data_IF_771167872852
#
_entry.id   IF_771167872852
#
_cell.length_a   1.000
_cell.length_b   1.000
_cell.length_c   1.000
_cell.angle_alpha   90.00
_cell.angle_beta   90.00
_cell.angle_gamma   90.00
#
_symmetry.space_group_name_H-M   'P 1'
#
loop_
_entity.id
_entity.type
_entity.pdbx_description
1 polymer ?
#
# COMPACT_ATOMS: atom_id res chain seq x y z
N UNK A 1 3.58 5.28 49.98
CA UNK A 1 4.68 4.73 49.24
C UNK A 1 3.65 3.45 47.84
N UNK A 2 3.10 2.49 48.63
CA UNK A 2 2.31 1.47 48.10
C UNK A 2 1.30 2.12 47.00
N UNK A 3 0.42 2.73 47.28
CA UNK A 3 -0.59 3.77 46.77
C UNK A 3 0.03 3.81 45.43
N UNK A 4 0.78 4.73 45.66
CA UNK A 4 1.23 5.29 44.51
C UNK A 4 2.11 4.69 42.94
N UNK A 5 2.27 3.63 43.17
CA UNK A 5 2.72 2.03 42.82
C UNK A 5 1.67 1.61 41.56
N UNK A 6 0.61 1.29 42.49
CA UNK A 6 -0.41 1.00 41.73
C UNK A 6 -1.04 1.75 40.95
N UNK A 7 -1.24 2.91 41.15
CA UNK A 7 -1.86 4.21 40.33
C UNK A 7 -1.02 3.96 38.93
N UNK A 8 0.91 3.83 39.04
CA UNK A 8 1.23 4.02 38.27
C UNK A 8 1.17 2.80 37.56
N UNK A 9 1.30 1.45 38.01
CA UNK A 9 1.35 0.15 37.16
C UNK A 9 -0.39 0.07 36.53
N UNK A 10 -1.51 1.24 37.23
CA UNK A 10 -2.49 1.05 35.69
C UNK A 10 -2.29 1.56 34.83
N UNK A 11 -1.99 2.73 35.28
CA UNK A 11 -1.65 3.52 33.97
C UNK A 11 -1.04 3.37 32.97
N UNK A 12 0.41 2.31 33.08
CA UNK A 12 1.45 1.93 32.39
C UNK A 12 0.21 0.73 31.66
N UNK A 13 -0.19 0.03 31.90
CA UNK A 13 -1.50 -1.03 31.72
C UNK A 13 -2.64 -0.74 30.78
N UNK A 14 -2.98 0.40 30.98
CA UNK A 14 -3.88 1.35 30.00
C UNK A 14 -2.98 1.87 28.99
N UNK A 15 -1.87 2.39 28.94
CA UNK A 15 -1.52 2.87 28.00
C UNK A 15 -0.77 1.89 26.84
N UNK A 16 -0.20 0.37 27.41
CA UNK A 16 0.13 -0.45 26.59
C UNK A 16 -1.06 -1.23 26.04
N UNK A 17 -2.20 -1.05 26.53
CA UNK A 17 -3.55 -1.61 26.05
C UNK A 17 -4.19 -0.74 24.67
N UNK A 18 -3.78 0.27 25.11
CA UNK A 18 -3.98 1.51 23.84
C UNK A 18 -3.19 1.48 22.70
N UNK A 19 -2.00 1.15 22.96
CA UNK A 19 -0.98 0.55 21.97
C UNK A 19 -1.02 -0.19 20.82
N UNK A 20 -1.03 -1.67 21.96
CA UNK A 20 -1.51 -2.73 21.12
C UNK A 20 -2.89 -2.56 20.76
N UNK A 21 -3.52 -2.03 20.94
CA UNK A 21 -4.67 -2.12 20.03
C UNK A 21 -4.70 -1.34 19.02
N UNK A 22 -4.23 -0.43 18.66
CA UNK A 22 -3.72 0.06 17.63
C UNK A 22 -2.65 -0.17 16.65
N UNK A 23 -1.82 -1.18 17.25
CA UNK A 23 -0.73 -1.88 16.13
C UNK A 23 -1.91 -3.22 16.05
N UNK A 24 -2.17 -4.09 16.80
CA UNK A 24 -3.51 -4.71 16.40
C UNK A 24 -4.49 -4.81 15.17
N UNK A 25 -5.26 -3.43 15.17
CA UNK A 25 -6.24 -3.02 14.24
C UNK A 25 -5.63 -2.21 12.99
N UNK A 26 -4.11 -1.90 12.81
CA UNK A 26 -3.77 -1.46 11.55
C UNK A 26 -3.62 -2.76 10.93
N UNK A 27 -2.31 -3.78 11.41
CA UNK A 27 -2.13 -4.79 10.70
C UNK A 27 -3.43 -5.53 10.13
N UNK A 28 -4.28 -5.60 11.06
CA UNK A 28 -5.79 -6.34 11.04
C UNK A 28 -6.64 -5.62 9.84
N UNK A 29 -6.82 -4.59 10.18
CA UNK A 29 -6.84 -3.78 8.33
C UNK A 29 -6.21 -3.84 7.28
N UNK A 30 -5.07 -4.05 7.07
CA UNK A 30 -4.61 -4.04 6.11
C UNK A 30 -4.25 -5.38 5.75
N UNK A 31 -4.28 -6.50 6.43
CA UNK A 31 -4.61 -8.33 5.91
C UNK A 31 -6.30 -8.04 5.44
N UNK A 32 -7.30 -7.38 5.93
CA UNK A 32 -8.73 -7.18 5.19
C UNK A 32 -8.72 -6.42 3.76
N UNK A 33 -7.76 -5.41 3.85
CA UNK A 33 -7.79 -4.46 2.60
C UNK A 33 -7.30 -5.34 1.85
N UNK A 34 -5.91 -6.26 1.74
CA UNK A 34 -5.55 -7.38 0.79
C UNK A 34 -6.65 -7.93 0.60
N UNK A 35 -6.81 -8.94 1.55
CA UNK A 35 -8.44 -10.05 0.81
C UNK A 35 -9.12 -9.20 0.06
N UNK A 36 -9.75 -7.88 0.73
CA UNK A 36 -10.93 -7.21 0.42
C UNK A 36 -10.99 -6.97 -1.73
N UNK A 37 -9.12 -6.63 -1.79
CA UNK A 37 -8.69 -6.49 -2.74
C UNK A 37 -8.64 -7.49 -3.80
N UNK A 38 -8.23 -8.77 -3.61
CA UNK A 38 -8.37 -9.83 -4.45
C UNK A 38 -10.11 -10.23 -4.32
N UNK A 39 -10.83 -10.16 -3.56
CA UNK A 39 -12.13 -10.29 -4.11
C UNK A 39 -12.82 -9.51 -4.94
N UNK A 40 -12.31 -8.14 -4.63
CA UNK A 40 -12.55 -6.93 -5.92
C UNK A 40 -11.94 -7.27 -7.34
N UNK A 41 -11.38 -7.86 -7.46
CA UNK A 41 -10.17 -8.29 -8.68
C UNK A 41 -11.03 -9.72 -9.27
N UNK A 42 -11.24 -10.59 -8.61
CA UNK A 42 -12.40 -11.31 -9.12
C UNK A 42 -13.60 -10.85 -9.41
N UNK A 43 -14.14 -10.02 -9.08
CA UNK A 43 -15.20 -9.25 -9.20
C UNK A 43 -15.31 -8.65 -10.30
N UNK A 44 -13.91 -8.15 -10.43
CA UNK A 44 -13.76 -7.31 -11.31
C UNK A 44 -13.08 -7.79 -13.03
N UNK A 45 -12.56 -8.56 -13.17
CA UNK A 45 -12.88 -9.95 -13.56
C UNK A 45 -14.10 -10.35 -14.73
N UNK A 46 -14.79 -10.64 -13.55
CA UNK A 46 -16.42 -11.37 -13.83
C UNK A 46 -17.38 -9.86 -14.72
N UNK A 47 -17.23 -8.76 -14.04
CA UNK A 47 -17.71 -7.70 -14.58
C UNK A 47 -17.22 -6.81 -16.24
N UNK A 48 -15.84 -7.53 -16.63
CA UNK A 48 -15.75 -7.46 -17.42
C UNK A 48 -14.75 -6.10 -17.62
N UNK A 49 -14.50 -5.61 -16.58
CA UNK A 49 -13.67 -4.10 -16.78
C UNK A 49 -12.75 -3.53 -17.87
N UNK A 50 -12.14 -5.06 -18.02
CA UNK A 50 -11.17 -4.69 -19.37
C UNK A 50 -11.63 -4.38 -20.11
N UNK A 51 -12.84 -4.63 -20.76
CA UNK A 51 -13.66 -4.00 -21.88
C UNK A 51 -13.82 -2.47 -21.87
N UNK A 52 -14.22 -2.11 -20.76
CA UNK A 52 -14.45 -0.93 -20.54
C UNK A 52 -12.88 0.24 -20.69
N UNK A 53 -12.40 -0.65 -19.96
CA UNK A 53 -10.91 0.41 -20.10
C UNK A 53 -10.01 0.64 -21.25
N UNK A 54 -10.51 -1.11 -22.25
CA UNK A 54 -9.92 -1.12 -23.63
C UNK A 54 -10.91 -0.18 -24.80
N UNK A 55 -12.39 0.23 -24.98
CA UNK A 55 -13.31 0.44 -25.43
C UNK A 55 -13.29 2.09 -25.71
N UNK A 56 -12.86 3.08 -24.61
CA UNK A 56 -12.92 4.43 -24.95
C UNK A 56 -12.45 4.97 -23.56
N UNK A 57 -11.17 4.27 -23.38
CA UNK A 57 -9.91 3.22 -22.23
C UNK A 57 -9.56 5.08 -21.36
N UNK A 58 -9.07 5.73 -22.04
CA UNK A 58 -8.31 6.73 -21.25
C UNK A 58 -9.39 7.23 -20.23
N UNK A 59 -10.71 7.94 -20.69
CA UNK A 59 -11.61 8.68 -19.94
C UNK A 59 -12.21 7.48 -19.16
N UNK A 60 -12.84 6.34 -18.99
CA UNK A 60 -13.11 5.57 -18.17
C UNK A 60 -11.76 5.90 -17.34
N UNK A 61 -11.10 5.01 -18.02
CA UNK A 61 -9.73 4.91 -16.47
C UNK A 61 -9.52 6.47 -15.84
N UNK A 62 -9.49 7.20 -16.15
CA UNK A 62 -9.35 8.78 -15.49
C UNK A 62 -10.32 8.94 -14.46
N UNK A 63 -11.78 9.14 -14.67
CA UNK A 63 -12.78 8.25 -13.98
C UNK A 63 -12.26 7.56 -12.80
N UNK A 64 -12.36 6.46 -13.23
CA UNK A 64 -12.38 5.24 -12.17
C UNK A 64 -11.43 5.88 -11.05
N UNK A 65 -9.57 6.38 -11.72
CA UNK A 65 -8.79 6.48 -10.83
C UNK A 65 -9.35 7.57 -9.65
N UNK A 66 -9.71 8.65 -10.21
CA UNK A 66 -10.13 9.62 -9.74
C UNK A 66 -11.67 9.76 -8.64
N UNK A 67 -12.60 8.49 -8.89
CA UNK A 67 -13.15 7.87 -7.67
C UNK A 67 -12.16 6.93 -7.13
N UNK A 68 -11.07 6.36 -7.04
CA UNK A 68 -10.45 5.79 -6.18
C UNK A 68 -9.70 6.74 -5.15
N UNK A 69 -9.15 7.53 -6.11
CA UNK A 69 -8.43 8.54 -5.21
C UNK A 69 -9.17 9.33 -4.12
N UNK A 70 -10.60 9.74 -4.37
CA UNK A 70 -11.89 10.79 -3.75
C UNK A 70 -11.92 9.24 -2.58
N UNK A 71 -12.43 8.29 -2.91
CA UNK A 71 -12.58 7.10 -1.76
C UNK A 71 -11.23 7.27 -0.84
N UNK A 72 -10.41 6.99 -1.49
CA UNK A 72 -8.67 7.33 -0.51
C UNK A 72 -8.71 8.57 0.31
N UNK A 73 -9.21 9.81 0.00
CA UNK A 73 -9.29 10.95 0.54
C UNK A 73 -10.15 11.32 1.47
N UNK A 74 -11.26 10.38 0.81
CA UNK A 74 -12.87 10.77 2.19
C UNK A 74 -12.46 10.18 3.44
N UNK A 75 -12.04 9.06 3.02
CA UNK A 75 -11.97 7.71 4.09
C UNK A 75 -11.11 8.34 5.43
N UNK A 76 -9.82 9.10 4.49
CA UNK A 76 -8.73 9.81 5.11
C UNK A 76 -9.09 11.25 6.10
N UNK A 77 -10.05 11.77 5.15
CA UNK A 77 -10.55 12.88 5.74
C UNK A 77 -11.55 12.73 6.95
N UNK A 78 -12.47 11.79 6.81
CA UNK A 78 -14.12 11.65 7.81
C UNK A 78 -13.32 10.62 8.88
N UNK A 79 -11.85 9.62 9.02
CA UNK A 79 -11.39 9.09 10.05
C UNK A 79 -10.66 10.12 10.91
N UNK A 80 -10.32 11.41 10.58
CA UNK A 80 -9.34 12.49 10.81
C UNK A 80 -10.35 13.08 11.97
N UNK A 81 -11.28 13.55 11.57
CA UNK A 81 -12.84 14.43 11.91
C UNK A 81 -13.31 12.99 13.52
N UNK A 82 -12.73 11.59 13.63
CA UNK A 82 -13.43 11.04 14.46
C UNK A 82 -14.46 10.18 13.80
N UNK A 83 -14.72 9.97 12.88
CA UNK A 83 -16.09 9.24 11.87
C UNK A 83 -15.51 7.65 11.68
N UNK A 84 -14.88 7.30 12.77
CA UNK A 84 -14.07 5.99 12.55
C UNK A 84 -14.77 4.83 11.56
N UNK A 85 -16.18 4.73 12.13
CA UNK A 85 -17.17 3.57 11.48
C UNK A 85 -16.98 4.08 9.81
N UNK A 86 -17.76 5.30 9.61
CA UNK A 86 -17.40 5.80 8.05
C UNK A 86 -16.06 5.84 7.58
N UNK A 87 -15.08 6.16 8.01
CA UNK A 87 -13.50 5.78 7.42
C UNK A 87 -13.46 4.35 7.30
N UNK A 88 -13.94 3.56 7.96
CA UNK A 88 -13.35 2.08 8.16
C UNK A 88 -13.93 1.65 6.67
N UNK A 89 -15.83 2.00 6.50
CA UNK A 89 -16.41 1.33 5.26
C UNK A 89 -15.78 1.88 4.34
N UNK A 90 -15.34 3.57 3.90
CA UNK A 90 -14.46 4.32 2.93
C UNK A 90 -13.22 3.49 2.54
N UNK A 91 -12.86 2.88 3.19
CA UNK A 91 -11.66 2.11 3.88
C UNK A 91 -11.54 0.67 2.77
N UNK A 92 -12.66 0.24 2.81
CA UNK A 92 -12.84 -1.02 2.74
C UNK A 92 -13.82 -1.03 0.78
N UNK A 93 -14.64 0.05 1.36
CA UNK A 93 -14.35 0.15 -0.56
C UNK A 93 -13.85 0.44 -1.10
N UNK A 94 -12.80 1.66 -0.77
CA UNK A 94 -11.51 2.10 -1.47
C UNK A 94 -10.57 0.54 -1.75
N UNK A 95 -10.53 -0.31 -0.87
CA UNK A 95 -9.50 -1.68 -0.97
C UNK A 95 -10.51 -2.28 -2.43
N UNK A 96 -11.97 -2.43 -2.11
CA UNK A 96 -11.81 -3.66 -2.62
C UNK A 96 -12.28 -2.57 -4.62
N UNK A 97 -12.66 -1.69 -4.84
CA UNK A 97 -12.23 -1.21 -5.98
C UNK A 97 -11.05 -1.45 -7.02
N UNK A 98 -9.86 -0.66 -5.78
CA UNK A 98 -8.22 -0.64 -6.17
C UNK A 98 -8.23 -2.74 -6.52
N UNK A 99 -9.06 -3.59 -6.07
CA UNK A 99 -8.77 -5.01 -6.55
C UNK A 99 -9.74 -4.84 -7.87
N UNK A 100 -11.12 -4.29 -8.08
CA UNK A 100 -11.40 -3.75 -9.44
C UNK A 100 -10.05 -2.84 -10.71
N UNK A 101 -9.52 -2.26 -9.87
CA UNK A 101 -8.89 -1.86 -10.89
C UNK A 101 -7.32 -2.84 -11.49
N UNK A 102 -7.05 -3.66 -10.60
CA UNK A 102 -5.52 -4.30 -10.83
C UNK A 102 -6.29 -5.90 -11.44
N UNK A 103 -7.48 -5.77 -11.67
CA UNK A 103 -8.34 -6.94 -12.04
C UNK A 103 -7.54 -7.55 -13.69
N UNK A 104 -7.39 -6.22 -14.87
CA UNK A 104 -6.78 -6.50 -16.40
C UNK A 104 -5.43 -7.07 -16.07
N UNK A 105 -4.99 -6.53 -14.83
CA UNK A 105 -3.42 -6.91 -14.86
C UNK A 105 -3.76 -8.13 -14.71
N UNK A 106 -4.26 -8.89 -13.40
CA UNK A 106 -4.28 -10.45 -13.22
C UNK A 106 -4.64 -10.97 -14.53
N UNK A 107 -5.35 -10.91 -15.02
CA UNK A 107 -5.93 -11.77 -16.27
C UNK A 107 -4.62 -11.68 -17.16
N UNK A 108 -3.36 -10.88 -17.33
CA UNK A 108 -2.68 -11.53 -18.40
C UNK A 108 -1.02 -12.14 -17.28
N UNK A 109 -1.49 -12.60 -15.72
CA UNK A 109 -0.95 -12.47 -15.73
C UNK A 109 -0.84 -14.09 -14.98
N UNK A 110 0.26 -15.43 -15.50
CA UNK A 110 0.04 -16.70 -14.94
C UNK A 110 -0.44 -17.25 -13.50
N UNK A 111 -1.36 -17.67 -13.21
CA UNK A 111 -2.24 -17.74 -11.93
C UNK A 111 -0.91 -18.34 -10.48
N UNK A 112 0.10 -19.19 -10.94
CA UNK A 112 1.44 -19.40 -10.40
C UNK A 112 2.21 -18.00 -10.14
N UNK A 113 2.70 -16.81 -10.75
CA UNK A 113 2.74 -15.52 -10.45
C UNK A 113 2.20 -14.60 -9.77
N UNK A 114 0.92 -14.61 -9.46
CA UNK A 114 -0.42 -13.66 -8.59
C UNK A 114 0.14 -14.81 -7.30
N UNK A 115 0.34 -15.89 -7.00
CA UNK A 115 0.10 -16.32 -5.48
C UNK A 115 1.66 -16.26 -4.74
N UNK A 116 3.07 -16.42 -6.31
CA UNK A 116 4.27 -15.96 -5.80
C UNK A 116 4.38 -14.52 -5.01
N UNK A 117 3.71 -13.52 -6.10
CA UNK A 117 4.02 -12.31 -6.00
C UNK A 117 3.17 -11.64 -4.94
N UNK A 118 1.82 -12.50 -4.24
CA UNK A 118 1.52 -11.81 -2.65
C UNK A 118 2.26 -12.28 -1.60
N UNK A 119 2.69 -13.72 -1.64
CA UNK A 119 3.62 -14.44 -0.60
C UNK A 119 4.84 -13.53 -0.97
N UNK A 120 5.57 -12.91 -1.78
CA UNK A 120 6.77 -12.14 -1.97
C UNK A 120 6.35 -10.83 -1.08
N UNK A 121 5.23 -10.23 -1.62
CA UNK A 121 5.42 -8.81 -1.18
C UNK A 121 4.35 -8.98 0.70
N UNK A 122 4.13 -9.86 0.89
CA UNK A 122 3.39 -9.85 2.29
C UNK A 122 4.91 -10.16 3.13
N UNK A 123 6.03 -11.17 2.82
CA UNK A 123 7.25 -11.19 3.67
C UNK A 123 7.97 -10.20 3.45
N UNK A 124 8.12 -9.18 2.00
CA UNK A 124 9.24 -7.58 2.21
C UNK A 124 8.01 -6.74 3.43
N UNK A 125 6.94 -7.03 3.00
CA UNK A 125 6.11 -5.76 3.97
C UNK A 125 6.07 -6.39 5.37
N UNK A 126 6.10 -7.53 5.98
CA UNK A 126 6.21 -7.81 7.34
C UNK A 126 8.11 -7.76 7.46
N UNK A 127 9.35 -8.24 6.83
CA UNK A 127 10.70 -7.79 6.89
C UNK A 127 10.91 -6.16 6.80
N UNK A 128 10.19 -5.13 6.30
CA UNK A 128 10.61 -4.25 6.28
C UNK A 128 9.41 -3.39 7.28
N UNK A 129 8.53 -3.73 7.56
CA UNK A 129 7.74 -3.42 9.24
C UNK A 129 8.18 -4.13 10.09
N UNK A 130 9.15 -4.66 10.62
CA UNK A 130 9.68 -5.46 11.57
C UNK A 130 11.06 -4.57 11.89
N UNK A 131 11.76 -3.91 10.64
CA UNK A 131 13.11 -3.29 10.03
C UNK A 131 12.27 -1.57 10.62
N UNK A 132 11.02 -0.91 10.09
CA UNK A 132 10.30 0.28 10.66
C UNK A 132 10.19 0.04 12.42
N UNK A 133 9.80 -1.01 13.37
CA UNK A 133 9.21 -1.14 13.94
C UNK A 133 10.35 -1.24 15.28
N UNK A 134 11.29 -1.88 15.01
CA UNK A 134 12.48 -1.82 15.94
C UNK A 134 13.71 -0.78 15.74
N UNK A 135 13.85 -0.34 14.65
CA UNK A 135 15.01 0.88 14.08
C UNK A 135 14.62 1.87 15.26
N UNK A 136 15.72 2.49 15.36
CA UNK A 136 15.71 3.72 16.90
C UNK A 136 16.64 4.36 15.81
N UNK A 137 16.99 4.77 14.43
CA UNK A 137 17.46 5.78 13.71
C UNK A 137 15.88 6.49 13.51
N UNK A 138 16.51 7.82 13.64
CA UNK A 138 15.67 8.89 12.92
C UNK A 138 15.41 8.64 11.32
N UNK A 139 14.24 8.39 11.04
CA UNK A 139 13.92 7.83 9.63
C UNK A 139 13.08 9.07 8.59
N UNK A 140 13.02 10.18 9.51
CA UNK A 140 12.03 11.26 9.39
C UNK A 140 12.65 11.79 7.67
N UNK A 141 13.98 12.37 7.41
CA UNK A 141 14.43 12.75 6.42
C UNK A 141 14.62 11.57 4.99
N UNK A 142 14.76 10.36 5.72
CA UNK A 142 14.49 9.16 4.69
C UNK A 142 13.03 8.85 3.90
N UNK A 143 12.04 9.39 4.91
CA UNK A 143 10.72 9.47 4.37
C UNK A 143 10.08 10.55 3.79
N UNK A 144 10.29 11.33 4.44
CA UNK A 144 10.62 12.59 2.74
C UNK A 144 11.07 12.83 1.93
N UNK A 145 12.58 12.26 1.71
CA UNK A 145 12.84 11.65 0.23
C UNK A 145 12.47 10.63 -0.46
N UNK A 146 11.96 9.70 0.07
CA UNK A 146 11.19 8.98 -0.48
C UNK A 146 9.72 9.36 -1.04
N UNK A 147 9.45 9.40 -0.33
CA UNK A 147 8.05 10.41 -0.50
C UNK A 147 8.07 11.55 -2.49
N UNK A 148 9.06 12.29 -1.81
CA UNK A 148 9.30 12.84 -3.36
C UNK A 148 9.92 12.29 -4.74
N UNK A 149 10.99 10.65 -4.07
CA UNK A 149 10.92 10.21 -5.55
C UNK A 149 9.52 9.50 -5.73
N UNK A 150 9.15 9.05 -5.28
CA UNK A 150 7.57 8.00 -5.52
C UNK A 150 6.79 9.30 -6.28
N UNK A 151 6.95 10.67 -5.87
CA UNK A 151 6.01 11.65 -6.55
C UNK A 151 6.65 11.88 -8.09
N UNK A 152 8.07 11.43 -7.92
CA UNK A 152 9.45 11.73 -9.45
C UNK A 152 8.74 10.19 -10.22
N UNK A 153 8.74 9.52 -9.85
CA UNK A 153 8.25 8.18 -10.54
C UNK A 153 7.22 8.00 -11.08
N UNK A 154 6.16 8.46 -10.51
CA UNK A 154 4.79 8.23 -10.80
C UNK A 154 4.71 8.95 -11.69
N UNK A 155 5.21 10.76 -11.91
CA UNK A 155 5.42 11.46 -13.05
C UNK A 155 6.10 10.82 -14.16
N UNK A 156 7.08 9.82 -14.39
CA UNK A 156 7.76 9.16 -14.82
C UNK A 156 6.73 8.48 -15.68
N UNK A 157 6.13 7.61 -14.62
CA UNK A 157 5.39 6.65 -15.13
C UNK A 157 4.16 7.06 -16.14
N UNK A 158 3.79 8.32 -15.72
CA UNK A 158 2.46 8.89 -16.57
C UNK A 158 3.29 9.70 -17.93
N UNK A 159 4.55 10.49 -17.63
CA UNK A 159 4.96 10.73 -19.08
C UNK A 159 4.92 9.28 -20.01
N UNK A 160 5.60 8.26 -19.62
CA UNK A 160 5.85 6.87 -20.04
C UNK A 160 4.16 6.60 -20.74
N UNK A 161 3.46 6.81 -20.22
CA UNK A 161 1.85 6.77 -20.88
C UNK A 161 1.57 7.27 -22.53
N UNK A 162 2.51 8.67 -22.44
CA UNK A 162 1.63 9.40 -23.69
C UNK A 162 3.11 9.21 -24.43
N UNK A 163 4.63 9.19 -24.56
CA UNK A 163 5.38 9.51 -25.53
C UNK A 163 6.14 7.92 -25.44
N UNK A 164 6.33 7.09 -24.17
CA UNK A 164 7.47 6.01 -24.59
C UNK A 164 7.20 4.72 -24.41
N UNK A 165 5.88 4.16 -24.41
CA UNK A 165 5.58 3.29 -24.45
C UNK A 165 6.42 1.71 -24.78
N UNK A 166 7.78 2.11 -24.10
CA UNK A 166 8.97 0.97 -24.55
C UNK A 166 8.88 -0.05 -22.97
N UNK A 167 8.70 -1.27 -23.16
CA UNK A 167 9.08 -2.36 -22.37
C UNK A 167 10.22 -2.56 -21.27
N UNK A 168 11.40 -2.20 -21.53
CA UNK A 168 12.30 -1.84 -20.48
C UNK A 168 12.18 -0.98 -20.14
N UNK A 169 11.75 0.87 -20.12
CA UNK A 169 11.58 1.55 -19.25
C UNK A 169 10.76 0.62 -17.93
N UNK A 170 9.50 -0.02 -18.44
CA UNK A 170 8.88 -0.54 -17.49
C UNK A 170 9.76 -1.46 -16.49
N UNK A 171 9.96 -2.16 -16.58
CA UNK A 171 10.90 -3.08 -15.82
C UNK A 171 11.98 -2.25 -14.88
N UNK A 172 12.74 -1.46 -15.49
CA UNK A 172 13.67 -0.63 -14.94
C UNK A 172 12.60 0.73 -13.50
N UNK A 173 11.88 1.28 -14.08
CA UNK A 173 10.78 1.70 -12.73
C UNK A 173 10.30 0.93 -12.42
N UNK A 174 9.64 -0.02 -12.20
CA UNK A 174 9.41 -1.24 -11.10
C UNK A 174 10.52 -1.53 -9.90
N UNK A 175 11.99 -2.18 -11.04
CA UNK A 175 12.97 -2.39 -10.02
C UNK A 175 13.57 -1.11 -8.98
N UNK A 176 13.11 0.25 -9.50
CA UNK A 176 13.33 1.48 -8.68
C UNK A 176 12.24 1.83 -7.77
N UNK A 177 11.38 1.47 -8.18
CA UNK A 177 10.19 1.47 -7.46
C UNK A 177 10.10 1.05 -6.28
N UNK A 178 10.88 -0.50 -6.35
CA UNK A 178 10.74 -1.56 -4.94
C UNK A 178 11.65 -1.37 -4.10
N UNK A 179 13.12 -0.35 -3.97
CA UNK A 179 13.64 0.08 -3.01
C UNK A 179 13.10 1.33 -2.03
N UNK A 180 11.77 1.92 -2.64
CA UNK A 180 11.11 3.10 -2.57
C UNK A 180 10.44 2.75 -1.74
N UNK A 181 9.00 1.84 -2.16
CA UNK A 181 8.31 1.40 -1.22
C UNK A 181 8.69 0.28 0.03
N UNK A 182 9.84 -0.82 -0.55
CA UNK A 182 10.47 -1.07 1.09
C UNK A 182 10.74 -0.19 1.43
N UNK A 183 11.30 1.20 1.45
CA UNK A 183 11.79 2.54 2.37
C UNK A 183 10.66 3.06 2.96
N UNK A 184 9.67 3.27 2.01
CA UNK A 184 8.31 3.76 2.90
C UNK A 184 7.62 3.06 3.50
N UNK A 185 7.60 1.84 3.60
CA UNK A 185 6.40 0.88 4.42
C UNK A 185 7.85 0.84 5.91
N UNK A 186 9.10 0.68 5.90
CA UNK A 186 9.88 0.97 6.95
C UNK A 186 9.15 2.22 8.13
N UNK A 187 9.57 3.72 6.89
CA UNK A 187 8.84 4.69 7.43
C UNK A 187 7.78 4.82 8.15
N UNK A 188 7.02 4.51 7.02
CA UNK A 188 5.04 4.57 7.96
C UNK A 188 5.21 3.68 8.70
N UNK A 189 5.78 2.36 9.25
CA UNK A 189 5.38 1.91 10.39
C UNK A 189 6.04 2.28 11.41
N UNK A 190 7.27 3.66 11.35
CA UNK A 190 7.96 4.23 12.68
C UNK A 190 6.98 5.07 13.04
N UNK A 191 6.27 5.78 11.98
CA UNK A 191 5.37 6.81 12.21
C UNK A 191 4.41 6.70 12.66
N UNK A 192 3.75 5.11 12.17
CA UNK A 192 2.23 4.98 13.28
C UNK A 192 2.52 4.57 14.01
N UNK A 193 3.92 4.01 14.46
CA UNK A 193 4.29 3.39 16.00
C UNK A 193 4.54 4.77 17.05
N UNK A 194 5.09 5.82 16.14
CA UNK A 194 5.23 7.26 17.36
C UNK A 194 3.70 7.57 17.45
N UNK A 195 2.76 7.95 16.45
CA UNK A 195 1.25 8.21 16.78
C UNK A 195 0.84 7.35 18.04
N UNK A 196 1.29 5.83 17.51
CA UNK A 196 0.47 4.87 18.43
C UNK A 196 0.88 5.26 20.26
N UNK A 197 2.57 5.68 20.31
CA UNK A 197 2.65 5.79 21.35
C UNK A 197 2.27 6.66 22.11
N UNK A 198 2.43 7.99 21.25
CA UNK A 198 2.09 9.17 21.40
C UNK A 198 0.61 9.21 22.25
N UNK A 199 -0.11 8.87 21.38
CA UNK A 199 -2.21 8.36 21.78
C UNK A 199 -1.65 7.37 23.09
N UNK A 200 -0.74 6.64 23.50
CA UNK A 200 -0.81 5.70 24.68
C UNK A 200 -0.66 6.10 25.73
N UNK A 201 0.62 7.22 25.97
CA UNK A 201 0.70 8.46 26.51
C UNK A 201 0.00 9.50 27.17
N UNK A 202 -1.15 10.10 26.27
CA UNK A 202 -2.21 11.11 26.13
C UNK A 202 -3.09 10.10 27.27
N UNK A 203 -3.32 8.72 27.13
CA UNK A 203 -4.63 8.26 27.29
C UNK A 203 -5.99 8.23 26.28
N UNK A 204 -5.35 8.55 25.64
CA UNK A 204 -6.54 8.91 24.55
C UNK A 204 -6.95 7.70 23.41
N UNK A 205 -8.02 6.50 24.38
CA UNK A 205 -8.13 5.75 23.88
C UNK A 205 -9.01 5.42 23.02
N UNK A 206 -10.02 6.79 22.75
CA UNK A 206 -10.29 7.12 21.04
C UNK A 206 -9.57 6.78 19.87
N UNK A 207 -8.07 7.69 19.80
CA UNK A 207 -7.11 8.00 19.16
C UNK A 207 -6.78 6.31 18.78
N UNK A 208 -6.99 5.06 19.09
CA UNK A 208 -6.43 4.01 18.73
C UNK A 208 -6.59 3.70 17.76
N UNK A 209 -8.22 3.60 17.22
CA UNK A 209 -9.08 3.04 16.15
C UNK A 209 -8.74 3.84 15.01
N UNK A 210 -8.61 5.43 15.36
CA UNK A 210 -8.35 6.23 13.93
C UNK A 210 -7.17 6.20 13.32
N UNK A 211 -5.96 6.24 14.82
CA UNK A 211 -4.51 6.15 14.37
C UNK A 211 -4.30 4.60 13.06
N UNK A 212 -5.28 2.86 13.71
CA UNK A 212 -5.22 2.36 12.90
C UNK A 212 -5.64 2.66 11.22
N UNK A 213 -7.10 3.50 11.23
CA UNK A 213 -7.46 3.53 10.30
C UNK A 213 -6.59 4.73 9.12
N UNK A 214 -6.21 5.81 9.65
CA UNK A 214 -5.71 6.25 8.97
C UNK A 214 -4.13 6.04 8.45
N UNK A 215 -3.40 5.17 9.50
CA UNK A 215 -2.36 4.32 9.45
C UNK A 215 -2.24 3.21 7.82
N UNK A 216 -3.52 2.76 8.15
CA UNK A 216 -3.77 1.12 7.58
C UNK A 216 -3.42 1.99 5.88
N UNK A 217 -3.84 3.21 5.69
CA UNK A 217 -4.25 3.69 4.45
C UNK A 217 -2.84 3.36 3.43
N UNK A 218 -1.88 4.22 4.16
CA UNK A 218 -0.76 4.51 3.44
C UNK A 218 -0.09 2.54 3.71
N UNK A 219 0.13 1.86 4.87
CA UNK A 219 0.82 0.50 4.63
C UNK A 219 -0.09 -0.20 3.46
N UNK A 220 -1.36 -0.40 3.27
CA UNK A 220 -1.90 -0.79 2.08
C UNK A 220 -1.18 -0.45 0.95
N UNK A 221 -1.39 1.08 0.87
CA UNK A 221 -1.15 1.27 -0.87
C UNK A 221 0.30 0.78 -0.54
N UNK A 222 1.02 0.48 0.29
CA UNK A 222 2.64 -0.13 0.19
C UNK A 222 2.83 -1.79 -0.14
N UNK A 223 1.76 -2.41 0.06
CA UNK A 223 2.14 -3.68 0.26
C UNK A 223 1.16 -3.64 -1.29
N UNK A 224 0.31 -2.96 -1.46
CA UNK A 224 -0.42 -3.18 -2.98
C UNK A 224 0.59 -2.95 -3.96
N UNK A 225 1.36 -2.11 -3.26
CA UNK A 225 2.19 -1.49 -4.69
C UNK A 225 3.46 -2.45 -4.79
N UNK A 226 3.79 -3.32 -3.81
CA UNK A 226 4.77 -4.34 -3.56
C UNK A 226 4.20 -5.74 -3.90
N UNK A 227 3.36 -5.75 -4.00
CA UNK A 227 2.60 -7.06 -4.76
C UNK A 227 2.79 -6.71 -6.14
N UNK A 228 2.12 -5.68 -6.62
CA UNK A 228 2.04 -4.77 -8.72
C UNK A 228 3.54 -5.30 -9.05
N UNK A 229 4.35 -4.55 -7.92
CA UNK A 229 5.90 -4.84 -8.59
C UNK A 229 6.51 -6.22 -8.83
N UNK A 230 6.15 -7.26 -7.74
CA UNK A 230 6.45 -8.35 -7.20
C UNK A 230 5.99 -9.40 -8.90
N UNK A 231 4.70 -8.78 -9.27
CA UNK A 231 3.90 -9.76 -10.22
C UNK A 231 4.64 -9.16 -11.79
N UNK A 232 4.81 -7.88 -11.49
CA UNK A 232 5.40 -6.94 -12.84
C UNK A 232 6.90 -7.80 -12.99
N UNK A 233 7.64 -8.24 -12.23
CA UNK A 233 8.74 -8.61 -12.00
C UNK A 233 8.65 -10.55 -12.87
N UNK A 234 7.85 -10.80 -11.98
CA UNK A 234 7.57 -12.00 -12.12
C UNK A 234 7.05 -12.53 -13.64
N UNK A 235 5.89 -11.76 -14.15
CA UNK A 235 5.13 -12.13 -14.80
C UNK A 235 6.03 -11.43 -16.31
N UNK A 236 7.34 -10.66 -16.90
CA UNK A 236 8.09 -10.52 -17.05
C UNK A 236 9.33 -11.49 -18.03
N UNK A 237 8.65 -11.05 -19.68
CA UNK A 237 9.24 -11.98 -20.22
C UNK A 237 11.06 -11.91 -21.58
N UNK A 238 12.06 -12.31 -20.87
CA UNK A 238 13.38 -11.80 -20.92
C UNK A 238 13.54 -11.46 -22.84
N UNK A 239 13.02 -12.09 -23.44
CA UNK A 239 12.95 -12.35 -24.79
C UNK A 239 12.87 -10.81 -25.29
N UNK A 240 11.93 -10.19 -25.09
CA UNK A 240 11.31 -8.77 -25.07
C UNK A 240 12.51 -7.49 -25.05
N UNK A 241 13.85 -8.07 -23.92
CA UNK A 241 14.84 -7.32 -23.62
C UNK A 241 16.03 -7.31 -24.68
N UNK A 242 16.15 -8.62 -25.62
CA UNK A 242 17.08 -8.62 -26.79
C UNK A 242 16.43 -8.34 -27.65
N UNK A 243 15.49 -8.40 -28.22
CA UNK A 243 14.53 -7.58 -29.08
C UNK A 243 14.65 -6.09 -29.18
N UNK A 244 14.77 -5.38 -28.28
CA UNK A 244 14.60 -3.97 -27.77
C UNK A 244 15.86 -3.63 -27.60
N UNK A 245 17.24 -4.36 -27.38
CA UNK A 245 18.52 -3.63 -27.57
C UNK A 245 19.45 -4.59 -28.47
N UNK A 246 18.62 -4.85 -29.32
CA UNK A 246 18.85 -5.51 -30.48
C UNK A 246 20.84 -6.78 -30.54
N UNK A 247 20.25 -7.20 -29.24
CA UNK A 247 21.25 -8.36 -29.04
C UNK A 247 21.76 -9.45 -29.07
N UNK A 248 20.03 -9.79 -29.98
CA UNK A 248 19.86 -11.21 -30.27
C UNK A 248 19.31 -11.37 -31.75
N UNK A 249 19.42 -10.58 -32.62
CA UNK A 249 19.13 -10.37 -34.06
C UNK A 249 20.11 -11.19 -34.78
N UNK A 250 20.66 -12.27 -34.31
CA UNK A 250 21.62 -12.88 -35.03
C UNK A 250 21.12 -14.14 -36.46
N UNK A 251 21.15 -14.03 -37.04
CA UNK A 251 21.16 -15.28 -38.56
C UNK A 251 21.90 -14.95 -39.10
#
# INVERSE_FOLDING_TARGET
>A
MATYDIYRAGERYSASAIFTSAMLRLYGLVAAGIIITGIGAVFGDAMGIERLIHGNGWIGFLLAFGFTIGMLLAANYVAQRGHIGVGTALYFAFTFTMGLFIAPRLALAPTAHILTAVVSAGAMFVAMSIVGYTTKRDLSGLGSMLTVCLLALVSVMFLNLFILGSGPLFILLNLLLLPVFLGLTAWETKDIKQMAQEAATNGDSHSAAKIAVVGSIGLYLNVLNLFLIALNLLSFNPSSIGDAFGFFSGD
#
